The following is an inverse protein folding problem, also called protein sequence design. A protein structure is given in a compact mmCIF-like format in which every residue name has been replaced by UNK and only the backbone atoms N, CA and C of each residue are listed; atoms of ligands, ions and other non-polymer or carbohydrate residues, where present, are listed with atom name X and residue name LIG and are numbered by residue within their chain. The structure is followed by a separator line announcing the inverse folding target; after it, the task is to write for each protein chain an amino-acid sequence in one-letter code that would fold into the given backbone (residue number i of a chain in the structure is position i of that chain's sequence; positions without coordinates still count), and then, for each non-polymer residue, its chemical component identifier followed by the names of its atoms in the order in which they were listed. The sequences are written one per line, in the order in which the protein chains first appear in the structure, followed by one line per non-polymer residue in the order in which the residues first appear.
data_IF_113793328839
#
_entry.id   IF_113793328839
#
_cell.length_a   1.000
_cell.length_b   1.000
_cell.length_c   1.000
_cell.angle_alpha   90.00
_cell.angle_beta   90.00
_cell.angle_gamma   90.00
#
_symmetry.space_group_name_H-M   'P 1'
#
loop_
_entity.id
_entity.type
_entity.pdbx_description
1 polymer ?
#
# COMPACT_ATOMS: atom_id res chain seq x y z
N UNK A 1 1.43 15.06 -10.88
CA UNK A 1 1.68 13.46 -11.34
C UNK A 1 0.34 13.46 -12.38
N UNK A 2 0.95 12.59 -13.15
CA UNK A 2 -0.23 12.81 -14.06
C UNK A 2 -1.11 11.31 -14.22
N UNK A 3 -1.95 11.02 -13.47
CA UNK A 3 -2.66 10.28 -13.09
C UNK A 3 -3.99 9.96 -14.12
N UNK A 4 -4.23 10.41 -15.12
CA UNK A 4 -4.63 10.16 -16.49
C UNK A 4 -4.29 8.47 -16.72
N UNK A 5 -2.97 8.40 -16.59
CA UNK A 5 -2.85 7.09 -17.54
C UNK A 5 -3.69 6.10 -16.28
N UNK A 6 -3.97 6.16 -15.11
CA UNK A 6 -4.80 4.73 -14.55
C UNK A 6 -5.84 5.00 -14.89
N UNK A 7 -6.45 5.87 -15.62
CA UNK A 7 -8.01 5.43 -16.28
C UNK A 7 -7.65 4.79 -17.64
N UNK A 8 -6.60 4.77 -17.90
CA UNK A 8 -6.26 4.39 -19.19
C UNK A 8 -5.58 3.14 -19.70
N UNK A 9 -6.33 2.19 -20.39
CA UNK A 9 -5.64 0.45 -20.48
C UNK A 9 -4.71 0.78 -21.11
N UNK A 10 -4.87 1.59 -22.26
CA UNK A 10 -3.55 1.87 -23.47
C UNK A 10 -2.57 2.15 -23.01
N UNK A 11 -2.00 2.57 -21.74
CA UNK A 11 -0.70 2.91 -20.94
C UNK A 11 -0.38 1.67 -20.37
N UNK A 12 -1.29 0.36 -20.58
CA UNK A 12 -0.70 -0.64 -19.50
C UNK A 12 -0.15 -1.84 -20.76
N UNK A 13 1.15 -2.74 -20.07
CA UNK A 13 1.15 -4.00 -20.59
C UNK A 13 0.76 -4.97 -20.13
N UNK A 14 0.29 -5.97 -20.74
CA UNK A 14 -0.21 -7.28 -20.23
C UNK A 14 0.77 -7.92 -19.58
N UNK A 15 0.22 -8.48 -18.60
CA UNK A 15 1.40 -9.77 -17.78
C UNK A 15 1.97 -10.76 -18.66
N UNK A 16 3.57 -11.39 -18.57
CA UNK A 16 3.99 -12.08 -19.46
C UNK A 16 3.05 -13.48 -18.88
N UNK A 17 2.74 -15.13 -19.71
CA UNK A 17 2.13 -15.87 -19.16
C UNK A 17 3.84 -16.69 -18.52
N UNK A 18 4.58 -16.35 -18.68
CA UNK A 18 5.81 -16.69 -17.95
C UNK A 18 6.15 -15.76 -16.22
N UNK A 19 5.10 -15.59 -15.46
CA UNK A 19 5.06 -14.34 -14.73
C UNK A 19 3.64 -15.17 -13.57
N UNK A 20 4.06 -14.59 -12.62
CA UNK A 20 3.29 -14.60 -11.32
C UNK A 20 2.70 -13.50 -10.29
N UNK A 21 1.95 -13.69 -10.12
CA UNK A 21 1.30 -12.77 -9.02
C UNK A 21 1.58 -13.16 -7.77
N UNK A 22 2.41 -12.44 -7.07
CA UNK A 22 3.16 -13.05 -5.66
C UNK A 22 2.05 -11.89 -4.26
N UNK A 23 1.25 -12.19 -3.36
CA UNK A 23 0.35 -11.72 -2.15
C UNK A 23 1.04 -12.02 -1.43
N UNK A 24 1.62 -10.92 -0.26
CA UNK A 24 1.86 -10.98 1.22
C UNK A 24 0.71 -10.26 2.04
N UNK A 25 -0.12 -10.89 2.78
CA UNK A 25 -1.41 -10.02 3.36
C UNK A 25 -1.30 -10.67 4.65
N UNK A 26 -1.71 -9.61 5.25
CA UNK A 26 -1.92 -10.12 7.32
C UNK A 26 -2.78 -10.80 7.83
N UNK A 27 -2.79 -11.88 7.78
CA UNK A 27 -4.05 -12.58 8.36
C UNK A 27 -4.77 -12.10 9.85
N UNK A 28 -5.95 -11.50 9.73
CA UNK A 28 -6.78 -11.07 10.41
C UNK A 28 -6.55 -9.88 11.03
N UNK A 29 -5.95 -9.04 9.99
CA UNK A 29 -5.68 -7.89 9.98
C UNK A 29 -6.75 -6.84 10.41
N UNK A 30 -7.98 -7.21 9.92
CA UNK A 30 -9.18 -6.65 10.35
C UNK A 30 -9.35 -6.61 12.06
N UNK A 31 -8.73 -7.68 12.85
CA UNK A 31 -9.41 -7.79 14.35
C UNK A 31 -7.58 -7.06 14.75
N UNK A 32 -6.63 -7.37 14.42
CA UNK A 32 -5.61 -6.45 14.82
C UNK A 32 -5.69 -5.15 14.88
N UNK A 33 -6.72 -4.37 13.70
CA UNK A 33 -6.39 -3.09 13.39
C UNK A 33 -7.42 -2.41 14.83
N UNK A 34 -8.62 -3.32 15.25
CA UNK A 34 -9.54 -2.90 16.21
C UNK A 34 -8.91 -2.79 17.34
N UNK A 35 -8.30 -3.35 17.61
CA UNK A 35 -7.19 -4.02 18.61
C UNK A 35 -5.95 -2.86 18.93
N UNK A 36 -6.37 -1.64 18.02
CA UNK A 36 -5.42 -0.98 18.06
C UNK A 36 -4.16 -1.05 17.15
N UNK A 37 -3.92 -2.21 16.41
CA UNK A 37 -2.01 -2.55 16.31
C UNK A 37 -2.50 -2.00 14.94
N UNK A 38 -2.68 -1.39 14.30
CA UNK A 38 -2.65 -0.89 12.33
C UNK A 38 -1.57 -0.85 12.53
N UNK A 39 -0.81 -0.04 13.05
CA UNK A 39 0.66 0.42 12.79
C UNK A 39 1.21 -1.15 12.59
N UNK A 40 1.41 -2.05 13.24
CA UNK A 40 2.02 -2.85 13.31
C UNK A 40 1.87 -3.86 11.69
N UNK A 41 0.34 -3.98 11.58
CA UNK A 41 -0.54 -4.18 10.59
C UNK A 41 0.43 -3.66 9.21
N UNK A 42 0.39 -2.43 9.27
CA UNK A 42 1.49 -1.40 8.01
C UNK A 42 2.63 -1.46 8.07
N UNK A 43 3.25 -1.51 8.80
CA UNK A 43 4.66 -1.80 9.12
C UNK A 43 4.97 -3.59 8.32
N UNK A 44 4.31 -4.75 8.66
CA UNK A 44 4.09 -6.08 8.27
C UNK A 44 4.02 -5.81 6.54
N UNK A 45 2.87 -4.81 5.95
CA UNK A 45 2.66 -4.67 4.50
C UNK A 45 3.89 -3.83 4.09
N UNK A 46 4.58 -2.92 4.78
CA UNK A 46 5.25 -2.13 3.82
C UNK A 46 7.05 -2.93 4.07
N UNK A 47 7.05 -3.56 5.02
CA UNK A 47 8.43 -4.93 5.40
C UNK A 47 8.09 -5.89 4.13
N UNK A 48 7.47 -6.02 3.73
CA UNK A 48 7.02 -7.40 2.22
C UNK A 48 7.37 -6.03 0.85
N UNK A 49 7.50 -4.78 1.03
CA UNK A 49 7.88 -3.82 -0.21
C UNK A 49 9.20 -3.50 0.17
N UNK A 50 9.68 -3.39 1.15
CA UNK A 50 10.83 -2.79 1.18
C UNK A 50 12.17 -4.02 1.22
N UNK A 51 11.67 -5.25 1.88
CA UNK A 51 12.72 -6.61 1.56
C UNK A 51 12.76 -6.42 0.13
N UNK A 52 11.80 -6.85 -1.15
CA UNK A 52 11.65 -6.42 -2.40
C UNK A 52 12.41 -5.39 -2.81
N UNK A 53 12.22 -4.56 -2.32
CA UNK A 53 12.47 -3.14 -2.89
C UNK A 53 14.34 -3.16 -3.05
N UNK A 54 14.74 -3.95 -1.73
CA UNK A 54 16.15 -3.63 -1.62
C UNK A 54 16.86 -4.75 -2.11
N UNK A 55 16.34 -5.59 -2.90
CA UNK A 55 16.75 -6.52 -4.14
C UNK A 55 16.60 -6.09 -6.02
N UNK A 56 15.55 -5.44 -6.18
CA UNK A 56 14.88 -5.04 -7.51
C UNK A 56 14.55 -3.69 -7.60
N UNK A 57 14.31 -3.62 -8.69
CA UNK A 57 14.25 -2.33 -9.12
C UNK A 57 12.26 -1.80 -9.35
N UNK A 58 11.40 -1.08 -9.07
CA UNK A 58 9.91 -1.02 -9.21
C UNK A 58 9.34 -1.68 -10.74
N UNK A 59 10.70 -1.36 -12.15
CA UNK A 59 9.82 -1.96 -12.99
C UNK A 59 10.77 -3.64 -13.29
N UNK A 60 11.43 -3.94 -12.40
CA UNK A 60 11.87 -5.17 -12.59
C UNK A 60 11.10 -6.23 -11.71
N UNK A 61 10.46 -6.20 -10.46
CA UNK A 61 9.18 -6.29 -10.38
C UNK A 61 8.26 -5.33 -9.36
N UNK A 62 7.21 -5.17 -10.09
CA UNK A 62 6.21 -3.85 -10.31
C UNK A 62 5.66 -4.91 -8.74
N UNK A 63 4.88 -3.63 -7.99
CA UNK A 63 3.76 -3.91 -7.03
C UNK A 63 3.22 -2.98 -6.63
N UNK A 64 2.54 -3.19 -5.62
CA UNK A 64 1.36 -2.37 -5.12
C UNK A 64 1.37 -2.89 -3.67
N UNK A 65 1.24 -1.45 -2.48
CA UNK A 65 0.90 -1.38 -1.04
C UNK A 65 -0.66 -1.49 -1.03
N UNK A 66 -1.11 -2.42 -0.36
CA UNK A 66 -2.26 -2.47 -0.06
C UNK A 66 -2.49 -1.69 1.35
N UNK A 67 -1.77 -1.67 2.02
CA UNK A 67 -2.11 -1.32 3.91
C UNK A 67 -1.19 -2.16 4.63
N UNK A 68 -2.30 -3.31 4.59
CA UNK A 68 -2.18 -4.48 5.40
C UNK A 68 -1.21 -5.51 4.61
N UNK A 69 -1.14 -5.27 3.36
CA UNK A 69 0.27 -6.18 2.38
C UNK A 69 0.66 -5.82 1.42
N UNK A 70 0.92 -6.33 0.50
CA UNK A 70 1.46 -5.92 -0.91
C UNK A 70 1.38 -7.22 -2.32
N UNK A 71 0.69 -6.53 -3.03
CA UNK A 71 1.27 -7.70 -4.54
C UNK A 71 2.49 -7.30 -5.39
N UNK A 72 2.84 -8.41 -5.76
CA UNK A 72 3.75 -8.42 -6.47
C UNK A 72 4.04 -8.53 -8.08
N UNK A 73 4.83 -8.31 -9.15
CA UNK A 73 4.47 -9.31 -10.27
C UNK A 73 5.61 -9.89 -10.14
N UNK A 74 6.24 -10.98 -10.54
CA UNK A 74 7.26 -11.48 -10.87
C UNK A 74 7.51 -12.42 -11.57
N UNK A 75 8.84 -12.63 -12.39
CA UNK A 75 8.80 -13.90 -13.75
C UNK A 75 9.09 -14.86 -13.15
N UNK A 76 9.29 -15.90 -13.74
CA UNK A 76 9.29 -17.39 -13.36
C UNK A 76 10.54 -17.85 -13.14
N UNK A 77 11.53 -17.13 -13.77
CA UNK A 77 13.12 -17.08 -13.45
C UNK A 77 13.56 -16.50 -12.08
N UNK A 78 12.80 -15.81 -11.53
CA UNK A 78 12.85 -14.80 -10.20
C UNK A 78 11.72 -15.39 -8.81
N UNK A 79 10.72 -16.40 -9.55
CA UNK A 79 9.93 -16.76 -8.23
C UNK A 79 10.13 -17.50 -7.02
N UNK A 80 11.06 -18.29 -6.96
CA UNK A 80 11.97 -18.32 -6.00
C UNK A 80 12.55 -17.80 -4.88
N UNK A 81 13.11 -16.51 -5.66
CA UNK A 81 14.02 -15.57 -4.78
C UNK A 81 12.73 -14.54 -3.87
N UNK A 82 11.83 -14.25 -4.91
CA UNK A 82 10.76 -13.67 -4.46
C UNK A 82 10.36 -14.07 -2.94
N UNK A 83 9.67 -15.10 -3.79
CA UNK A 83 9.53 -16.25 -2.15
C UNK A 83 10.16 -16.38 -0.87
N UNK A 84 11.04 -16.53 -0.95
CA UNK A 84 12.37 -16.52 -0.13
C UNK A 84 12.50 -15.46 0.55
N UNK A 85 12.80 -14.44 0.06
CA UNK A 85 12.58 -12.93 0.37
C UNK A 85 11.51 -12.88 1.62
N UNK A 86 10.46 -13.49 1.09
CA UNK A 86 8.60 -12.56 1.62
C UNK A 86 8.76 -13.67 2.56
N UNK A 87 9.21 -15.29 2.50
CA UNK A 87 8.77 -15.67 3.91
C UNK A 87 10.09 -15.40 4.75
N UNK A 88 11.25 -14.99 4.56
CA UNK A 88 11.48 -14.24 5.63
C UNK A 88 11.61 -13.30 5.94
N UNK A 89 10.62 -12.23 5.32
CA UNK A 89 9.85 -11.11 6.15
C UNK A 89 8.69 -11.82 6.91
N UNK A 90 7.88 -12.73 6.43
CA UNK A 90 7.07 -14.06 7.19
C UNK A 90 7.54 -14.23 8.94
N UNK A 91 8.94 -14.56 8.89
CA UNK A 91 9.34 -14.63 10.29
C UNK A 91 9.73 -13.97 11.06
N UNK A 92 9.91 -12.67 10.45
CA UNK A 92 10.15 -11.49 10.92
C UNK A 92 9.18 -11.03 12.08
N UNK A 93 7.94 -10.69 10.61
CA UNK A 93 6.63 -10.55 11.27
C UNK A 93 6.06 -10.93 12.56
N UNK A 94 6.17 -12.15 12.99
CA UNK A 94 6.21 -13.62 13.56
C UNK A 94 6.56 -13.32 15.05
N UNK A 95 7.91 -13.13 14.50
CA UNK A 95 8.93 -12.60 16.05
C UNK A 95 9.20 -11.44 16.14
N UNK A 96 8.72 -10.13 15.69
CA UNK A 96 8.57 -9.45 16.17
C UNK A 96 7.48 -8.22 16.69
N UNK A 97 6.57 -8.44 15.30
CA UNK A 97 5.26 -7.91 15.36
C UNK A 97 4.31 -9.15 16.07
N UNK A 98 4.63 -10.07 16.31
CA UNK A 98 3.44 -11.01 16.55
C UNK A 98 1.98 -11.09 15.72
N UNK A 99 2.22 -10.70 14.31
CA UNK A 99 1.13 -10.82 13.70
C UNK A 99 1.62 -12.24 12.35
N UNK A 100 0.55 -12.88 11.87
CA UNK A 100 0.51 -13.66 10.97
C UNK A 100 0.73 -13.22 9.20
N UNK A 101 1.56 -13.19 8.65
CA UNK A 101 1.70 -12.41 7.38
C UNK A 101 1.60 -14.31 6.04
N UNK A 102 0.95 -14.13 5.45
CA UNK A 102 0.81 -15.11 4.69
C UNK A 102 1.46 -14.50 3.11
N UNK A 103 1.70 -15.30 2.70
CA UNK A 103 2.41 -15.67 1.54
C UNK A 103 2.23 -16.60 0.63
N UNK A 104 1.84 -15.65 -0.76
CA UNK A 104 1.12 -16.73 -1.92
C UNK A 104 1.64 -16.51 -3.04
N UNK A 105 1.18 -17.31 -3.95
CA UNK A 105 1.58 -16.99 -5.75
C UNK A 105 0.35 -17.63 -6.32
N UNK A 106 0.56 -16.73 -7.71
CA UNK A 106 -0.54 -17.70 -8.55
C UNK A 106 -0.04 -17.15 -9.87
N UNK A 107 0.00 -18.48 -11.05
CA UNK A 107 0.86 -17.93 -12.18
C UNK A 107 -0.18 -16.92 -13.35
N UNK A 108 0.45 -16.30 -13.83
CA UNK A 108 -0.42 -15.25 -15.17
C UNK A 108 -1.27 -16.63 -16.09
N UNK A 109 -0.82 -17.72 -16.59
CA UNK A 109 -1.35 -18.56 -16.98
C UNK A 109 -2.53 -19.25 -16.46
N UNK A 110 -2.37 -19.38 -14.82
CA UNK A 110 -3.61 -20.21 -14.51
C UNK A 110 -4.80 -18.96 -14.10
N UNK A 111 -4.12 -17.75 -14.18
CA UNK A 111 -5.34 -16.35 -13.89
C UNK A 111 -6.14 -16.62 -15.12
N UNK A 112 -5.27 -16.51 -16.36
CA UNK A 112 -6.24 -16.79 -17.85
C UNK A 112 -6.92 -17.99 -18.20
N UNK A 113 -6.43 -18.89 -17.46
CA UNK A 113 -7.40 -20.34 -17.14
C UNK A 113 -8.94 -20.20 -16.82
N UNK A 114 -8.76 -19.28 -15.88
CA UNK A 114 -9.95 -19.20 -15.03
C UNK A 114 -10.88 -17.43 -15.23
N UNK A 115 -10.09 -17.33 -16.63
CA UNK A 115 -11.14 -16.13 -17.01
C UNK A 115 -11.08 -14.58 -16.68
N UNK A 116 -9.63 -14.47 -15.97
CA UNK A 116 -8.93 -12.96 -15.57
C UNK A 116 -8.29 -12.99 -16.18
N UNK A 117 -7.56 -11.26 -16.11
CA UNK A 117 -6.24 -11.09 -16.86
C UNK A 117 -5.32 -9.79 -15.74
N UNK A 118 -4.36 -9.91 -15.90
CA UNK A 118 -3.24 -8.90 -15.29
C UNK A 118 -2.67 -7.84 -16.30
N UNK A 119 -3.06 -6.51 -16.07
CA UNK A 119 -1.95 -5.69 -16.44
C UNK A 119 -1.49 -4.91 -16.09
N UNK A 120 -0.51 -4.19 -16.28
CA UNK A 120 0.43 -3.37 -15.28
C UNK A 120 0.74 -2.01 -15.77
N UNK A 121 0.95 -0.86 -15.32
CA UNK A 121 1.78 0.08 -15.81
C UNK A 121 2.08 1.34 -14.76
N UNK A 122 2.75 2.13 -15.03
CA UNK A 122 3.73 2.81 -14.27
C UNK A 122 3.27 4.15 -14.37
N UNK A 123 2.68 5.10 -13.17
CA UNK A 123 2.67 6.52 -13.03
C UNK A 123 4.23 7.11 -12.68
N UNK A 124 4.30 7.92 -13.33
CA UNK A 124 5.98 8.92 -13.57
C UNK A 124 5.83 9.86 -12.37
N UNK A 125 6.79 9.59 -11.47
CA UNK A 125 6.87 10.77 -10.56
C UNK A 125 8.13 11.49 -10.90
N UNK A 126 8.20 13.00 -10.64
CA UNK A 126 9.21 13.65 -11.58
C UNK A 126 10.65 13.10 -11.75
N UNK A 127 11.26 12.97 -13.35
CA UNK A 127 11.73 12.82 -13.87
C UNK A 127 12.59 11.21 -14.01
N UNK A 128 12.65 10.88 -12.85
CA UNK A 128 13.68 9.32 -12.66
C UNK A 128 12.17 8.15 -11.93
N UNK A 129 11.17 8.60 -10.97
CA UNK A 129 11.10 7.15 -10.35
C UNK A 129 9.69 7.00 -10.78
N UNK A 130 9.15 5.30 -10.60
CA UNK A 130 8.05 5.09 -11.57
C UNK A 130 6.99 4.49 -9.89
N UNK A 131 5.73 4.95 -10.45
CA UNK A 131 4.95 4.38 -9.17
C UNK A 131 4.17 2.79 -10.18
N UNK A 132 4.55 1.93 -10.24
CA UNK A 132 3.97 0.12 -10.31
C UNK A 132 2.21 0.72 -9.96
N UNK A 133 1.09 -0.14 -10.95
CA UNK A 133 -0.03 -0.14 -10.36
C UNK A 133 -0.63 -1.07 -11.37
N UNK A 134 -1.43 -1.94 -10.94
CA UNK A 134 -1.96 -3.03 -11.94
C UNK A 134 -3.58 -2.68 -12.17
N UNK A 135 -3.71 -3.09 -13.32
CA UNK A 135 -5.60 -3.36 -13.73
C UNK A 135 -6.12 -4.77 -14.30
N UNK A 136 -7.06 -5.13 -14.05
CA UNK A 136 -7.61 -6.25 -14.64
C UNK A 136 -7.78 -7.19 -13.35
N UNK A 137 -8.69 -8.12 -13.27
CA UNK A 137 -9.49 -8.79 -12.35
C UNK A 137 -8.50 -10.17 -11.72
N UNK A 138 -7.56 -10.46 -12.49
CA UNK A 138 -7.10 -11.41 -12.17
C UNK A 138 -6.19 -11.14 -10.63
N UNK A 139 -5.87 -10.01 -10.18
CA UNK A 139 -5.72 -9.95 -8.70
C UNK A 139 -6.40 -10.41 -7.93
N UNK A 140 -7.63 -10.06 -8.00
CA UNK A 140 -8.92 -10.38 -7.09
C UNK A 140 -8.59 -11.84 -6.85
N UNK A 141 -8.70 -12.94 -8.34
CA UNK A 141 -8.68 -14.31 -8.34
C UNK A 141 -7.94 -14.68 -7.24
N UNK A 142 -6.17 -14.27 -7.52
CA UNK A 142 -5.23 -14.69 -6.77
C UNK A 142 -5.51 -14.28 -5.46
N UNK A 143 -5.81 -13.13 -5.22
CA UNK A 143 -5.87 -12.78 -3.49
C UNK A 143 -7.19 -13.87 -3.32
N UNK A 144 -7.94 -14.18 -3.61
CA UNK A 144 -9.05 -15.06 -2.90
C UNK A 144 -8.78 -16.62 -3.26
N UNK A 145 -8.17 -17.18 -4.13
CA UNK A 145 -7.31 -18.35 -4.16
C UNK A 145 -6.23 -18.30 -3.09
N UNK A 146 -5.55 -17.40 -2.87
CA UNK A 146 -4.29 -17.29 -2.15
C UNK A 146 -5.00 -17.55 -0.20
N UNK A 147 -5.98 -16.74 -0.35
CA UNK A 147 -7.35 -16.27 1.11
C UNK A 147 -7.68 -17.74 1.52
N UNK A 148 -8.15 -18.90 0.34
CA UNK A 148 -8.42 -20.26 0.97
C UNK A 148 -7.56 -20.92 1.13
N UNK A 149 -6.34 -21.23 0.90
CA UNK A 149 -5.55 -22.32 1.36
C UNK A 149 -5.02 -21.59 2.52
N UNK A 150 -4.34 -22.45 3.62
CA UNK A 150 -3.60 -21.89 4.96
C UNK A 150 -2.06 -21.91 4.34
N UNK A 151 -1.21 -21.30 5.43
CA UNK A 151 0.08 -20.87 4.95
C UNK A 151 0.68 -22.61 5.32
N UNK A 152 0.54 -23.33 6.00
CA UNK A 152 1.02 -24.59 6.44
C UNK A 152 1.19 -25.57 5.26
N UNK A 153 -0.04 -24.95 4.29
CA UNK A 153 -0.24 -25.76 2.92
C UNK A 153 0.67 -25.68 1.84
N UNK A 154 1.70 -24.50 2.17
CA UNK A 154 2.31 -23.66 0.90
C UNK A 154 3.70 -23.84 1.05
N UNK A 155 3.75 -25.18 2.14
CA UNK A 155 5.22 -25.32 2.72
C UNK A 155 5.68 -24.46 3.95
N UNK A 156 6.80 -24.80 5.21
CA UNK A 156 7.48 -24.00 5.63
C UNK A 156 7.58 -22.85 5.51
N UNK A 157 7.38 -21.86 6.56
CA UNK A 157 7.85 -20.55 7.00
C UNK A 157 9.46 -20.36 7.21
N UNK A 158 9.85 -20.27 6.11
CA UNK A 158 11.54 -20.25 5.99
C UNK A 158 12.31 -19.58 7.41
N UNK A 159 12.36 -19.78 8.20
CA UNK A 159 12.96 -19.48 9.62
C UNK A 159 14.52 -18.41 9.31
N UNK A 160 14.71 -18.76 8.09
CA UNK A 160 16.41 -17.74 7.63
C UNK A 160 15.77 -16.43 7.50
N UNK A 161 15.10 -15.77 8.24
CA UNK A 161 15.75 -13.99 8.48
C UNK A 161 16.53 -13.30 8.13
N UNK A 162 17.59 -14.19 7.53
CA UNK A 162 18.67 -13.32 7.00
C UNK A 162 18.76 -12.75 5.42
N UNK A 163 17.89 -13.89 5.23
CA UNK A 163 17.14 -13.35 3.53
C UNK A 163 16.04 -12.10 3.35
N UNK A 164 15.48 -11.75 4.12
CA UNK A 164 15.12 -10.79 4.57
C UNK A 164 15.76 -9.49 4.76
N UNK A 165 15.64 -8.54 3.86
CA UNK A 165 16.31 -6.72 4.15
C UNK A 165 15.65 -5.98 4.18
N UNK A 166 15.37 -5.97 5.15
CA UNK A 166 14.07 -4.90 5.65
C UNK A 166 14.85 -3.54 6.39
N UNK A 167 15.93 -3.03 5.91
CA UNK A 167 16.61 -1.93 6.06
C UNK A 167 16.04 -0.69 4.92
N UNK A 168 15.89 0.40 6.07
CA UNK A 168 15.04 1.46 5.02
C UNK A 168 13.83 1.64 5.72
N UNK A 169 13.12 0.79 6.46
CA UNK A 169 11.62 0.74 6.61
C UNK A 169 12.36 1.70 7.92
N UNK A 170 11.97 3.25 8.18
CA UNK A 170 11.30 4.01 9.15
C UNK A 170 10.47 4.95 8.39
N UNK A 171 9.54 5.47 9.60
CA UNK A 171 8.52 6.58 9.51
C UNK A 171 9.05 7.00 11.31
N UNK A 172 9.14 8.17 10.64
CA UNK A 172 9.89 9.70 12.06
C UNK A 172 8.45 10.71 12.09
N UNK A 173 7.52 10.47 11.25
CA UNK A 173 6.74 11.67 11.37
C UNK A 173 5.65 11.16 12.16
N UNK A 174 4.71 11.95 12.72
CA UNK A 174 3.57 11.39 13.69
C UNK A 174 2.35 11.76 12.76
N UNK A 175 1.24 11.30 13.18
CA UNK A 175 0.00 11.48 11.77
C UNK A 175 -0.49 12.70 11.60
N UNK A 176 -0.11 13.10 10.08
CA UNK A 176 -0.98 13.94 9.29
C UNK A 176 -2.27 13.99 9.51
N UNK A 177 -2.70 15.40 10.26
CA UNK A 177 -4.04 15.74 11.07
C UNK A 177 -4.17 16.39 9.52
N UNK A 178 -5.63 16.24 9.52
CA UNK A 178 -6.45 16.55 8.27
C UNK A 178 -6.37 18.03 7.97
N UNK A 179 -5.85 18.65 7.33
CA UNK A 179 -6.03 20.61 6.69
C UNK A 179 -7.33 20.96 6.63
N UNK A 180 -8.76 20.21 6.18
CA UNK A 180 -9.82 20.06 5.06
C UNK A 180 -10.70 19.40 5.86
N UNK A 181 -10.54 18.99 6.68
CA UNK A 181 -11.81 18.80 8.07
C UNK A 181 -11.39 17.01 7.97
N UNK A 182 -11.61 16.33 7.07
CA UNK A 182 -12.13 14.86 6.52
C UNK A 182 -10.40 14.13 5.73
N UNK A 183 -10.12 13.26 6.91
CA UNK A 183 -9.80 11.96 5.60
C UNK A 183 -10.14 10.81 5.44
N UNK A 184 -10.49 10.82 3.77
CA UNK A 184 -11.37 9.81 3.53
C UNK A 184 -10.39 8.38 2.86
N UNK A 185 -10.71 7.26 2.88
CA UNK A 185 -10.18 6.03 2.71
C UNK A 185 -11.08 5.66 1.78
N UNK A 186 -10.80 5.55 0.08
CA UNK A 186 -11.79 4.38 -0.49
C UNK A 186 -11.05 3.08 -0.93
N UNK A 187 -12.13 2.13 -1.03
CA UNK A 187 -11.40 1.11 -1.96
C UNK A 187 -12.64 1.54 -2.95
N UNK A 188 -12.55 1.09 -4.30
CA UNK A 188 -13.36 1.08 -5.15
C UNK A 188 -12.85 0.09 -6.16
N UNK A 189 -13.83 -1.29 -6.38
CA UNK A 189 -13.64 -1.96 -7.16
C UNK A 189 -14.83 -1.97 -8.82
N UNK A 190 -14.31 -1.52 -9.76
CA UNK A 190 -15.32 -1.62 -10.71
C UNK A 190 -15.58 -2.62 -11.41
N UNK A 191 -16.62 -2.89 -11.97
CA UNK A 191 -16.91 -4.01 -12.63
C UNK A 191 -17.35 -3.92 -14.78
N UNK A 192 -17.61 -4.26 -15.02
CA UNK A 192 -17.76 -3.96 -16.79
C UNK A 192 -16.83 -4.53 -17.78
N UNK A 193 -17.14 -4.30 -19.08
CA UNK A 193 -15.72 -4.33 -19.86
C UNK A 193 -14.92 -3.07 -19.95
N UNK A 194 -13.96 -3.55 -20.46
CA UNK A 194 -12.49 -3.00 -20.71
C UNK A 194 -13.07 -1.40 -20.52
N UNK A 195 -13.94 -0.81 -21.77
CA UNK A 195 -14.21 0.70 -22.13
C UNK A 195 -15.11 1.36 -21.20
N UNK A 196 -16.08 0.24 -20.53
CA UNK A 196 -16.73 0.62 -19.66
C UNK A 196 -16.12 1.17 -18.11
N UNK A 197 -14.74 0.28 -17.51
CA UNK A 197 -14.53 0.44 -16.47
C UNK A 197 -13.48 1.68 -16.45
N UNK A 198 -12.82 1.77 -17.73
CA UNK A 198 -12.14 3.07 -18.26
C UNK A 198 -12.97 4.27 -18.17
N UNK A 199 -13.86 4.39 -18.59
CA UNK A 199 -15.35 5.15 -18.54
C UNK A 199 -15.84 6.16 -17.31
N UNK A 200 -15.84 4.79 -16.45
CA UNK A 200 -16.40 4.47 -14.75
C UNK A 200 -15.07 5.60 -13.95
N UNK A 201 -13.84 4.97 -13.91
CA UNK A 201 -12.58 5.67 -13.41
C UNK A 201 -12.66 6.87 -13.92
N UNK A 202 -12.63 7.38 -15.34
CA UNK A 202 -12.53 8.81 -15.38
C UNK A 202 -13.85 9.72 -14.82
N UNK A 203 -15.10 9.48 -14.69
CA UNK A 203 -15.68 10.17 -14.01
C UNK A 203 -15.60 10.23 -12.18
N UNK A 204 -14.69 8.76 -11.96
CA UNK A 204 -14.31 9.33 -10.58
C UNK A 204 -13.34 10.37 -10.29
N UNK A 205 -12.35 10.14 -11.42
CA UNK A 205 -11.23 11.14 -11.06
C UNK A 205 -11.70 13.14 -11.91
N UNK A 206 -13.10 12.97 -12.74
CA UNK A 206 -13.25 14.06 -12.89
C UNK A 206 -14.29 14.75 -11.58
N UNK A 207 -14.82 13.73 -10.65
CA UNK A 207 -15.26 14.73 -9.40
C UNK A 207 -14.38 14.47 -8.46
N UNK A 208 -13.62 13.92 -8.33
CA UNK A 208 -12.36 14.02 -7.40
C UNK A 208 -11.49 15.69 -7.92
N UNK A 209 -11.65 15.74 -9.44
CA UNK A 209 -10.70 16.97 -9.74
C UNK A 209 -11.94 18.37 -10.03
N UNK A 210 -12.94 18.22 -9.44
CA UNK A 210 -13.81 19.47 -9.74
C UNK A 210 -14.14 20.99 -9.39
N UNK A 211 -13.25 20.47 -8.03
CA UNK A 211 -13.25 21.75 -7.21
C UNK A 211 -11.44 22.33 -7.42
N UNK A 212 -10.68 21.83 -8.51
CA UNK A 212 -9.61 22.08 -9.07
C UNK A 212 -8.44 20.74 -9.33
N UNK A 213 -7.17 21.32 -9.19
CA UNK A 213 -6.09 20.01 -9.44
C UNK A 213 -6.04 18.99 -8.21
N UNK A 214 -5.94 17.69 -8.60
CA UNK A 214 -6.27 16.73 -7.55
C UNK A 214 -4.99 16.51 -7.03
N UNK A 215 -4.21 17.24 -6.68
CA UNK A 215 -2.97 17.31 -5.59
C UNK A 215 -3.93 18.39 -4.15
N UNK A 216 -4.87 19.21 -4.68
CA UNK A 216 -4.88 19.80 -3.53
C UNK A 216 -5.97 18.66 -2.59
N UNK A 217 -6.24 17.23 -2.90
CA UNK A 217 -6.94 16.10 -1.89
C UNK A 217 -5.51 15.60 -1.31
N UNK A 218 -4.24 16.03 -1.69
CA UNK A 218 -3.36 15.63 -0.94
C UNK A 218 -3.23 15.19 0.35
N UNK A 219 -3.48 13.55 0.99
CA UNK A 219 -3.54 14.05 2.95
C UNK A 219 -2.11 14.48 3.53
N UNK A 220 -0.99 14.47 2.10
CA UNK A 220 0.11 14.97 3.26
C UNK A 220 0.50 16.31 2.69
N UNK A 221 1.00 17.32 3.29
CA UNK A 221 1.87 18.46 3.23
C UNK A 221 2.69 19.06 3.97
N UNK A 222 3.21 20.25 3.68
CA UNK A 222 4.47 21.03 4.63
C UNK A 222 3.18 21.48 5.99
N UNK A 223 1.94 21.77 5.48
CA UNK A 223 0.91 22.49 6.75
C UNK A 223 0.85 21.58 7.86
N UNK A 224 0.30 20.05 7.44
CA UNK A 224 0.61 19.23 8.56
C UNK A 224 1.70 18.27 8.97
N UNK A 225 2.65 18.40 8.58
CA UNK A 225 3.49 17.68 8.46
C UNK A 225 4.43 18.16 10.36
N UNK A 226 4.72 17.13 11.19
CA UNK A 226 5.31 17.15 12.32
C UNK A 226 6.17 15.96 12.72
N UNK A 227 7.37 16.68 12.79
CA UNK A 227 8.69 15.16 13.07
C UNK A 227 8.77 15.75 14.50
N UNK A 228 8.87 14.90 15.44
CA UNK A 228 9.21 14.35 16.62
C UNK A 228 10.82 14.55 16.79
N UNK A 229 11.66 14.82 18.53
CA UNK A 229 12.46 14.25 18.11
C UNK A 229 13.09 13.10 18.06
N UNK A 230 11.89 12.26 19.25
CA UNK A 230 11.69 10.54 18.95
C UNK A 230 10.63 10.27 18.54
N UNK A 231 9.59 9.38 17.50
CA UNK A 231 8.50 9.02 17.06
C UNK A 231 8.38 8.23 18.56
N UNK A 232 6.88 8.35 18.84
CA UNK A 232 6.17 7.50 20.04
C UNK A 232 6.61 6.25 19.53
N UNK A 233 6.66 5.54 18.32
CA UNK A 233 6.73 4.01 17.69
C UNK A 233 7.94 3.56 17.61
N UNK A 234 8.84 4.27 17.74
CA UNK A 234 10.26 3.70 17.67
C UNK A 234 10.73 2.29 17.96
N UNK A 235 10.15 2.00 19.01
CA UNK A 235 10.07 0.84 19.44
C UNK A 235 9.98 -0.05 18.41
N UNK A 236 8.90 0.08 18.34
CA UNK A 236 7.96 -0.79 16.91
C UNK A 236 9.04 -1.23 15.94
N UNK A 237 9.29 0.19 15.12
CA UNK A 237 10.49 0.06 14.11
C UNK A 237 11.50 -0.35 14.32
N UNK A 238 12.42 -0.29 15.89
CA UNK A 238 13.68 -0.57 16.30
C UNK A 238 13.45 -2.53 16.44
N UNK A 239 12.44 -2.91 16.66
CA UNK A 239 11.74 -4.50 16.52
C UNK A 239 11.97 -5.16 15.51
N UNK A 240 11.14 -4.43 14.68
CA UNK A 240 11.56 -5.04 12.96
C UNK A 240 12.85 -4.95 12.14
N UNK A 241 13.66 -3.84 12.94
CA UNK A 241 15.00 -3.71 12.40
C UNK A 241 16.05 -5.21 13.25
N UNK A 242 15.70 -5.76 14.21
CA UNK A 242 16.49 -6.35 14.54
C UNK A 242 16.32 -7.48 14.19
N UNK A 243 15.46 -7.67 13.03
CA UNK A 243 14.91 -9.07 12.81
C UNK A 243 15.06 -10.00 13.58
N UNK A 244 14.51 -9.90 14.46
CA UNK A 244 14.26 -11.21 15.75
C UNK A 244 15.59 -11.91 15.88
N UNK A 245 16.86 -11.12 15.84
CA UNK A 245 18.03 -12.03 15.62
C UNK A 245 18.35 -12.01 17.65
N UNK A 246 17.40 -11.91 18.50
CA UNK A 246 17.87 -11.87 19.80
C UNK A 246 18.47 -10.46 20.10
N UNK A 247 18.77 -10.41 21.60
CA UNK A 247 18.52 -9.18 22.57
C UNK A 247 20.03 -8.36 22.16
N UNK A 248 21.00 -8.88 21.31
CA UNK A 248 22.15 -7.83 21.08
C UNK A 248 21.71 -7.11 19.95
N UNK A 249 21.41 -7.69 19.00
CA UNK A 249 20.52 -6.97 17.26
C UNK A 249 19.42 -6.13 17.67
N UNK A 250 18.70 -6.62 19.05
CA UNK A 250 17.28 -5.05 19.85
C UNK A 250 17.77 -4.54 20.14
N UNK A 251 19.37 -4.43 21.24
CA UNK A 251 19.93 -3.47 21.88
C UNK A 251 20.25 -2.45 20.53
N UNK A 252 20.67 -3.05 19.71
CA UNK A 252 22.17 -2.39 18.53
C UNK A 252 20.54 -1.60 18.06
N UNK A 253 19.38 -2.50 17.60
CA UNK A 253 18.90 -1.29 16.95
C UNK A 253 18.19 -0.15 17.36
N UNK A 254 17.54 -0.51 18.08
CA UNK A 254 17.05 0.85 19.84
C UNK A 254 18.02 1.65 19.46
N UNK A 255 19.49 1.37 20.10
CA UNK A 255 20.42 2.85 20.21
C UNK A 255 20.57 3.11 18.60
N UNK A 256 20.71 2.51 17.83
CA UNK A 256 20.55 3.22 15.95
C UNK A 256 19.29 3.98 15.79
N UNK A 257 18.11 3.54 16.20
CA UNK A 257 16.85 3.90 15.93
C UNK A 257 16.77 5.92 16.51
N UNK A 258 17.12 5.47 17.76
CA UNK A 258 17.32 6.93 18.87
C UNK A 258 18.35 7.38 18.21
N UNK A 259 19.43 7.45 18.11
CA UNK A 259 20.58 7.82 17.48
C UNK A 259 19.88 8.92 15.97
N UNK A 260 19.68 8.15 14.96
CA UNK A 260 18.73 8.28 13.74
C UNK A 260 18.25 9.17 13.64
N UNK A 261 17.27 9.44 14.91
CA UNK A 261 16.21 10.04 14.67
C UNK A 261 16.09 11.67 15.52
N UNK A 262 17.57 11.54 16.86
CA UNK A 262 17.86 12.78 17.14
C UNK A 262 18.67 13.26 16.40
N UNK A 263 19.56 13.11 15.10
CA UNK A 263 20.33 13.73 14.75
C UNK A 263 19.73 13.95 13.57
N UNK A 264 18.28 13.23 13.07
CA UNK A 264 17.76 14.00 11.75
C UNK A 264 16.97 15.02 12.51
N UNK A 265 16.51 15.04 13.28
CA UNK A 265 15.63 15.96 14.03
C UNK A 265 17.04 17.41 14.08
N UNK A 266 17.96 17.41 14.64
CA UNK A 266 19.20 18.16 14.33
C UNK A 266 19.06 19.08 12.70
N UNK A 267 19.19 18.25 12.05
CA UNK A 267 19.45 18.20 10.61
C UNK A 267 17.82 19.26 10.03
N UNK A 268 17.49 18.85 10.36
CA UNK A 268 15.79 19.08 9.97
C UNK A 268 15.53 20.66 10.81
N UNK A 269 15.46 20.66 12.19
CA UNK A 269 15.79 21.82 13.07
C UNK A 269 16.26 22.92 12.85
N UNK A 270 18.02 22.58 12.54
CA UNK A 270 18.80 23.99 11.84
C UNK A 270 19.36 24.00 10.30
N UNK A 271 18.06 23.62 9.94
CA UNK A 271 18.47 23.17 8.18
C UNK A 271 19.48 23.44 7.74
N UNK A 272 20.37 22.08 8.47
CA UNK A 272 21.82 21.38 8.01
C UNK A 272 21.13 20.86 6.48
N UNK A 273 22.50 20.57 5.93
CA UNK A 273 22.66 19.91 4.91
C UNK A 273 23.06 18.81 5.35
N UNK A 274 22.57 17.33 5.24
CA UNK A 274 22.83 16.21 5.40
C UNK A 274 23.44 15.74 4.23
N UNK A 275 24.72 14.96 4.61
CA UNK A 275 25.55 14.49 3.52
C UNK A 275 24.88 13.06 2.90
N UNK A 276 24.23 12.75 3.04
CA UNK A 276 23.57 11.68 3.09
C UNK A 276 21.94 11.86 2.59
N UNK A 277 21.23 12.54 2.89
CA UNK A 277 19.92 12.88 2.90
C UNK A 277 19.93 14.57 1.80
N UNK A 278 20.95 15.33 1.89
CA UNK A 278 20.66 16.67 1.19
C UNK A 278 20.43 17.16 1.85
N UNK A 279 19.01 18.51 1.36
CA UNK A 279 18.51 19.74 1.75
C UNK A 279 17.34 19.01 2.40
N UNK A 280 17.19 19.60 3.70
CA UNK A 280 15.77 18.38 4.26
C UNK A 280 14.84 19.56 3.49
N UNK A 281 14.55 20.60 3.07
CA UNK A 281 13.20 21.29 2.12
C UNK A 281 13.69 20.54 0.61
N UNK A 282 13.98 20.24 0.16
CA UNK A 282 14.00 19.43 -0.87
C UNK A 282 14.02 17.62 -0.60
N UNK A 283 14.27 17.39 0.21
CA UNK A 283 13.98 16.26 1.01
C UNK A 283 12.09 16.11 1.30
N UNK A 284 11.81 16.82 1.72
CA UNK A 284 10.44 16.92 2.57
C UNK A 284 9.85 17.42 1.14
N UNK A 285 10.02 18.02 0.35
CA UNK A 285 9.10 18.70 -1.15
C UNK A 285 9.17 16.83 -2.19
N UNK A 286 10.12 16.80 -2.27
CA UNK A 286 10.13 15.33 -2.68
C UNK A 286 9.55 13.70 -1.58
N UNK A 287 9.16 13.95 -0.16
CA UNK A 287 8.19 13.07 0.42
C UNK A 287 6.92 13.45 -0.34
N UNK A 288 7.03 14.46 -0.49
CA UNK A 288 5.42 14.43 -0.84
C UNK A 288 5.24 14.24 -1.51
N UNK A 289 6.13 14.63 -2.84
CA UNK A 289 5.67 13.97 -4.52
C UNK A 289 5.93 12.49 -4.64
N UNK A 290 6.41 11.86 -3.44
CA UNK A 290 6.36 9.98 -4.19
C UNK A 290 6.00 9.43 -2.71
N UNK A 291 4.65 9.88 -2.25
CA UNK A 291 3.32 9.24 -1.67
C UNK A 291 2.45 9.17 -2.20
N UNK A 292 2.37 7.79 -2.02
CA UNK A 292 1.36 6.74 -3.07
C UNK A 292 -0.76 7.01 -2.35
N UNK A 293 -0.58 8.11 -2.25
CA UNK A 293 -2.07 8.40 -1.78
C UNK A 293 -3.29 7.87 -2.92
N UNK A 294 -2.72 7.59 -4.03
CA UNK A 294 -3.95 6.80 -5.25
C UNK A 294 -2.64 5.80 -5.51
N UNK A 295 -3.65 4.66 -5.36
CA UNK A 295 -2.89 3.31 -5.98
C UNK A 295 -4.46 2.46 -6.74
N UNK A 296 -3.61 1.10 -7.43
CA UNK A 296 -4.16 0.76 -8.13
C UNK A 296 -3.64 -1.15 -8.32
N UNK A 297 -4.65 -1.34 -7.79
CA UNK A 297 -4.43 -3.05 -7.81
C UNK A 297 -5.58 -4.15 -8.26
N UNK A 298 -6.35 -3.32 -9.60
CA UNK A 298 -7.38 -3.67 -9.77
C UNK A 298 -8.66 -3.60 -9.15
N UNK A 299 -8.39 -2.97 -7.59
CA UNK A 299 -9.15 -1.47 -6.97
C UNK A 299 -8.50 -0.29 -6.78
N UNK A 300 -9.24 0.78 -7.37
CA UNK A 300 -8.68 2.00 -6.82
C UNK A 300 -8.71 2.16 -5.81
N UNK A 301 -7.52 2.77 -4.54
CA UNK A 301 -7.32 2.92 -3.77
C UNK A 301 -7.07 4.33 -3.11
N UNK A 302 -7.83 5.36 -2.64
CA UNK A 302 -7.45 6.63 -2.67
C UNK A 302 -7.52 7.02 -1.25
N UNK A 303 -6.70 7.96 -0.32
CA UNK A 303 -6.44 8.18 0.64
C UNK A 303 -6.39 10.02 0.26
N UNK A 304 -7.57 10.27 0.66
CA UNK A 304 -7.85 11.93 0.22
C UNK A 304 -7.80 12.98 1.35
N UNK A 305 -7.45 14.01 1.96
CA UNK A 305 -7.98 15.01 2.72
C UNK A 305 -8.61 15.98 1.66
N UNK A 306 -10.36 16.03 2.18
CA UNK A 306 -11.43 15.91 1.63
C UNK A 306 -12.05 16.93 2.63
N UNK A 307 -12.88 18.36 2.21
CA UNK A 307 -13.99 19.01 2.61
C UNK A 307 -15.34 17.88 3.02
N UNK A 308 -16.11 18.47 3.54
CA UNK A 308 -17.29 17.47 4.69
C UNK A 308 -17.85 17.49 2.88
N UNK A 309 -18.27 18.49 2.48
CA UNK A 309 -19.12 18.51 0.96
C UNK A 309 -18.47 18.03 0.04
N UNK A 310 -16.85 17.81 -0.36
CA UNK A 310 -16.56 17.05 -1.40
C UNK A 310 -16.20 15.15 -1.09
N UNK A 311 -16.51 14.93 0.38
CA UNK A 311 -16.47 13.52 0.71
C UNK A 311 -17.79 13.22 0.27
N UNK A 312 -18.81 14.21 0.73
CA UNK A 312 -20.34 14.11 0.36
C UNK A 312 -20.86 13.87 -1.57
N UNK A 313 -19.62 14.40 -1.89
CA UNK A 313 -19.70 14.86 -3.21
C UNK A 313 -19.25 13.16 -4.24
N UNK A 314 -18.25 12.98 -3.39
CA UNK A 314 -17.18 11.60 -4.24
C UNK A 314 -18.36 9.96 -3.67
N UNK A 315 -19.12 10.48 -2.24
CA UNK A 315 -19.64 9.40 -1.89
C UNK A 315 -21.42 9.11 -2.59
N UNK A 316 -21.84 10.60 -2.71
CA UNK A 316 -22.62 10.16 -3.59
C UNK A 316 -22.77 9.50 -5.12
N UNK A 317 -21.49 9.93 -6.19
CA UNK A 317 -21.49 9.48 -7.26
C UNK A 317 -20.80 8.42 -6.61
N UNK A 318 -20.25 7.79 -6.03
CA UNK A 318 -19.89 6.32 -5.89
C UNK A 318 -21.38 5.41 -5.38
N UNK A 319 -22.32 5.89 -4.66
CA UNK A 319 -23.61 5.35 -4.31
C UNK A 319 -24.30 5.37 -6.21
N UNK A 320 -24.40 6.31 -6.76
CA UNK A 320 -25.04 6.34 -7.95
C UNK A 320 -24.45 5.13 -8.79
N UNK A 321 -22.91 4.78 -9.06
CA UNK A 321 -22.39 4.23 -9.74
C UNK A 321 -22.68 2.55 -9.10
N UNK A 322 -22.80 2.76 -7.82
CA UNK A 322 -22.97 1.20 -6.85
C UNK A 322 -24.32 0.75 -7.70
N UNK A 323 -25.21 1.81 -7.79
CA UNK A 323 -26.99 1.45 -8.05
C UNK A 323 -26.94 1.25 -8.96
N UNK A 324 -26.00 1.52 -10.38
CA UNK A 324 -25.55 1.09 -11.26
C UNK A 324 -25.14 0.39 -11.98
N UNK A 325 -24.53 -0.66 -10.65
CA UNK A 325 -23.96 -1.76 -10.90
C UNK A 325 -22.58 -1.76 -12.11
N UNK A 326 -21.97 -0.98 -11.83
CA UNK A 326 -20.70 -0.23 -12.27
C UNK A 326 -19.73 -0.27 -11.47
N UNK A 327 -19.67 0.20 -10.21
CA UNK A 327 -18.78 -0.51 -8.88
C UNK A 327 -19.55 -0.94 -7.88
N UNK A 328 -18.76 -1.78 -6.87
CA UNK A 328 -18.52 -2.17 -5.66
C UNK A 328 -17.86 -1.04 -5.03
N UNK A 329 -17.83 -0.42 -4.22
CA UNK A 329 -16.45 0.03 -2.97
C UNK A 329 -17.32 0.26 -1.44
N UNK A 330 -15.80 0.64 -0.74
CA UNK A 330 -16.25 0.91 0.77
C UNK A 330 -15.32 1.71 1.02
N UNK A 331 -15.60 2.40 2.17
CA UNK A 331 -15.15 4.13 2.90
C UNK A 331 -14.82 3.42 3.86
N UNK A 332 -13.97 4.28 4.65
CA UNK A 332 -13.67 4.87 5.93
C UNK A 332 -13.44 6.47 6.51
N UNK A 333 -13.41 7.04 7.19
CA UNK A 333 -13.54 8.22 7.21
C UNK A 333 -12.50 8.52 8.85
N UNK A 334 -11.16 9.16 8.80
CA UNK A 334 -10.17 9.36 10.31
C UNK A 334 -10.09 11.09 9.91
N UNK A 335 -9.94 11.33 11.12
CA UNK A 335 -9.05 12.83 11.40
C UNK A 335 -7.86 12.52 11.08
N UNK A 336 -7.03 11.46 10.62
CA UNK A 336 -5.56 12.15 10.08
C UNK A 336 -4.91 10.73 9.29
N UNK A 337 -3.93 11.31 8.51
CA UNK A 337 -3.63 10.09 7.50
C UNK A 337 -1.91 9.76 8.68
N UNK A 338 -1.53 8.43 8.25
CA UNK A 338 -0.31 7.64 8.20
C UNK A 338 0.51 7.75 7.18
N UNK A 339 1.58 7.51 7.30
CA UNK A 339 2.86 7.32 6.51
C UNK A 339 3.49 6.09 6.97
N UNK A 340 3.66 5.35 6.21
CA UNK A 340 5.14 4.07 6.64
C UNK A 340 6.50 4.49 5.59
N UNK A 341 7.31 4.95 6.07
CA UNK A 341 8.54 4.95 4.86
C UNK A 341 9.53 3.81 4.93
N UNK A 342 9.54 3.76 3.02
CA UNK A 342 10.85 3.32 2.52
C UNK A 342 11.78 3.80 2.28
N UNK A 343 13.09 3.61 2.62
CA UNK A 343 14.31 4.29 2.40
C UNK A 343 15.53 3.21 1.94
N UNK A 344 15.41 3.58 0.46
CA UNK A 344 16.56 2.35 -0.11
C UNK A 344 18.00 2.83 -0.01
N UNK A 345 18.54 3.76 -0.30
CA UNK A 345 19.71 4.99 -0.07
C UNK A 345 19.87 6.30 -0.19
N UNK A 346 20.42 7.17 0.32
CA UNK A 346 20.77 8.59 0.45
C UNK A 346 21.26 8.84 -1.55
N UNK A 347 21.79 8.17 -1.57
CA UNK A 347 22.38 8.13 -2.59
C UNK A 347 21.73 8.46 -4.37
N UNK A 348 20.33 7.33 -4.06
CA UNK A 348 19.14 7.31 -5.22
C UNK A 348 18.14 7.88 -4.25
N UNK A 349 17.84 9.06 -5.06
CA UNK A 349 16.44 10.22 -4.71
C UNK A 349 15.47 8.87 -4.28
N UNK A 350 15.65 7.27 -4.40
CA UNK A 350 14.64 6.64 -4.48
C UNK A 350 13.61 6.39 -3.06
N UNK A 351 13.02 7.05 -2.60
CA UNK A 351 11.78 7.05 -1.36
C UNK A 351 10.77 6.78 -1.77
N UNK A 352 10.12 5.80 -0.55
CA UNK A 352 8.38 5.58 -1.10
C UNK A 352 7.42 5.77 -0.05
N UNK A 353 6.69 6.59 0.00
CA UNK A 353 5.85 6.91 1.06
C UNK A 353 4.87 5.88 1.08
N UNK A 354 4.30 5.35 1.75
CA UNK A 354 3.38 4.57 2.01
C UNK A 354 2.04 5.10 2.72
N UNK A 355 0.90 5.36 2.24
CA UNK A 355 0.01 6.22 2.50
C UNK A 355 -1.54 5.73 3.60
N UNK A 356 -1.87 5.90 4.45
CA UNK A 356 -2.58 5.18 4.91
C UNK A 356 -3.90 5.92 5.55
N UNK A 357 -5.00 5.48 6.34
CA UNK A 357 -5.96 6.54 7.00
C UNK A 357 -5.54 6.13 8.43
N UNK A 358 -5.72 7.05 9.64
CA UNK A 358 -5.29 6.86 10.91
C UNK A 358 -6.82 5.76 11.41
N UNK A 359 -5.82 4.75 11.89
CA UNK A 359 -6.84 3.33 12.01
C UNK A 359 -7.40 2.28 11.42
N UNK A 360 -6.45 2.14 10.10
CA UNK A 360 -6.07 1.16 9.14
C UNK A 360 -7.10 1.14 7.71
N UNK A 361 -7.43 2.41 7.70
CA UNK A 361 -8.19 3.14 6.80
C UNK A 361 -8.76 2.43 5.85
N UNK A 362 -7.66 2.14 4.86
CA UNK A 362 -7.77 1.09 3.30
C UNK A 362 -8.45 -0.18 4.05
N UNK A 363 -7.81 -0.61 4.96
CA UNK A 363 -8.44 -1.83 5.33
C UNK A 363 -9.97 -2.00 5.75
N UNK A 364 -10.16 -1.10 6.35
CA UNK A 364 -11.72 -0.90 7.26
C UNK A 364 -12.49 -0.42 5.84
N UNK A 365 -12.27 0.16 4.91
CA UNK A 365 -12.68 0.62 4.24
C UNK A 365 -12.85 -0.68 2.91
N UNK A 366 -11.68 -1.62 2.74
CA UNK A 366 -11.71 -2.73 2.33
C UNK A 366 -13.05 -3.68 3.01
N UNK A 367 -13.10 -3.75 4.26
CA UNK A 367 -13.99 -4.09 5.16
C UNK A 367 -15.73 -3.93 4.69
N UNK A 368 -15.47 -2.60 4.94
CA UNK A 368 -17.04 -2.27 3.81
C UNK A 368 -17.60 -2.45 3.19
N UNK A 369 -16.41 -2.67 1.44
CA UNK A 369 -16.58 -2.84 0.36
C UNK A 369 -17.14 -4.45 0.51
N UNK A 370 -16.40 -5.51 1.61
CA UNK A 370 -16.70 -6.73 1.40
C UNK A 370 -18.40 -7.40 1.84
N UNK A 371 -18.71 -6.32 2.93
CA UNK A 371 -19.62 -6.35 3.34
C UNK A 371 -21.03 -5.62 2.43
N UNK A 372 -21.03 -4.98 1.74
CA UNK A 372 -21.79 -4.15 0.47
C UNK A 372 -21.73 -5.41 -0.56
N UNK A 373 -20.25 -5.98 -0.82
CA UNK A 373 -20.77 -7.56 -1.63
C UNK A 373 -21.47 -8.59 -1.71
N UNK A 374 -21.46 -9.02 -0.02
CA UNK A 374 -21.99 -10.22 -0.10
C UNK A 374 -23.34 -9.89 0.03
N UNK A 375 -23.90 -8.40 0.82
CA UNK A 375 -24.86 -8.29 0.95
C UNK A 375 -25.75 -8.28 -0.85
N UNK A 376 -25.05 -8.11 -1.46
CA UNK A 376 -25.25 -7.85 -2.96
C UNK A 376 -25.37 -9.04 -3.48
N UNK A 377 -24.57 -10.18 -3.50
CA UNK A 377 -24.55 -11.78 -3.14
C UNK A 377 -25.45 -12.32 -2.90
N UNK A 378 -26.14 -12.02 -1.67
CA UNK A 378 -27.04 -12.43 -1.02
C UNK A 378 -28.57 -11.99 -1.73
N UNK A 379 -28.36 -10.90 -2.16
CA UNK A 379 -29.83 -10.27 -2.83
C UNK A 379 -30.46 -11.27 -4.31
N UNK A 380 -29.07 -11.21 -5.07
CA UNK A 380 -28.95 -11.73 -6.20
C UNK A 380 -29.50 -13.12 -5.94
N UNK A 381 -29.22 -13.73 -5.09
CA UNK A 381 -29.15 -15.36 -4.81
C UNK A 381 -30.69 -15.35 -4.49
N UNK A 382 -31.27 -14.10 -3.55
CA UNK A 382 -32.53 -13.98 -3.51
C UNK A 382 -33.86 -13.95 -4.49
N UNK A 383 -33.36 -13.30 -5.22
CA UNK A 383 -34.01 -13.30 -6.56
C UNK A 383 -33.94 -14.16 -7.47
N UNK A 384 -32.94 -15.35 -7.82
CA UNK A 384 -32.86 -16.16 -8.19
C UNK A 384 -33.71 -17.62 -7.93
N UNK A 385 -34.27 -17.44 -6.77
CA UNK A 385 -34.86 -18.81 -6.68
C UNK A 385 -36.56 -18.23 -6.26
N UNK A 386 -36.91 -16.95 -6.82
CA UNK A 386 -38.49 -16.44 -7.33
C UNK A 386 -38.46 -16.72 -8.38
#
# INVERSE_FOLDING_TARGET
MDYSRLTRTDTTAFASESSHIVIADVRGSTAAILDGRFREVNLAGAACVAAIRNVYSPEAVPYVFGGDGATFLVEDSELEKCLSILRGVQGIVRDTLFLRLTVGHMSIKEIRERGGEVRYGFVHWAQKDSLPYFRGDGIALAEQEIKRRDDDDRGPIDSNVLNANVEGLSCKHLPFESTRGRVLSLVVQPFGEVDEIDATLNQIFQVLSEDGELDRLRPVSPRNTHRPILSPNWRIEARVQSRGLGFISLLKAHIRTVVESFLGYIFIRFNIKNPILGDPLYYQARMLQQSDWIKMDGCLRLVLDATPDEEKKIIDLLDRLSFENKVIYGFYTSSSTVMTCHFQSGITDQHTHFIDGFGGGLTQAATDLKSKARNRGLFKNRLSVV
#
